data_IF_778825796110
#
_entry.id   IF_778825796110
#
_cell.length_a   1.000
_cell.length_b   1.000
_cell.length_c   1.000
_cell.angle_alpha   90.00
_cell.angle_beta   90.00
_cell.angle_gamma   90.00
#
_symmetry.space_group_name_H-M   'P 1'
#
loop_
_entity.id
_entity.type
_entity.pdbx_description
1 polymer ?
#
# COMPACT_ATOMS: atom_id res chain seq x y z
N UNK A 1 9.98 -17.48 24.12
CA UNK A 1 8.65 -17.59 25.17
C UNK A 1 8.41 -18.82 23.97
N UNK A 2 8.04 -20.22 24.20
CA UNK A 2 7.34 -21.06 23.66
C UNK A 2 6.39 -20.92 24.04
N UNK A 3 4.98 -20.99 23.55
CA UNK A 3 3.84 -21.24 23.92
C UNK A 3 3.47 -22.81 23.63
N UNK A 4 3.07 -23.48 25.15
CA UNK A 4 3.32 -24.57 25.11
C UNK A 4 2.07 -25.21 23.91
N UNK A 5 2.25 -25.63 23.40
CA UNK A 5 1.77 -26.90 22.35
C UNK A 5 0.14 -27.47 22.81
N UNK A 6 0.08 -27.74 24.08
CA UNK A 6 -0.84 -28.36 24.73
C UNK A 6 -2.29 -27.16 25.09
N UNK A 7 -1.54 -25.70 24.70
CA UNK A 7 -3.03 -24.64 24.74
C UNK A 7 -3.54 -23.83 23.52
N UNK A 8 -2.61 -25.09 22.67
CA UNK A 8 -3.56 -24.64 21.46
C UNK A 8 -4.20 -25.67 20.84
N UNK A 9 -4.13 -26.91 21.36
CA UNK A 9 -5.12 -27.75 21.03
C UNK A 9 -6.38 -27.54 21.68
N UNK A 10 -6.68 -26.85 22.30
CA UNK A 10 -7.97 -26.71 22.78
C UNK A 10 -8.55 -25.82 21.85
N UNK A 11 -7.83 -24.86 21.26
CA UNK A 11 -8.19 -23.91 19.69
C UNK A 11 -8.08 -23.89 18.22
N UNK A 12 -9.08 -25.28 17.84
CA UNK A 12 -9.05 -25.68 16.86
C UNK A 12 -9.17 -24.45 15.60
N UNK A 13 -9.48 -23.31 15.98
CA UNK A 13 -9.55 -22.03 15.37
C UNK A 13 -8.46 -21.29 14.97
N UNK A 14 -7.41 -21.33 16.05
CA UNK A 14 -6.50 -20.90 15.92
C UNK A 14 -5.00 -21.30 15.17
N UNK A 15 -5.11 -23.09 14.82
CA UNK A 15 -4.42 -23.83 14.44
C UNK A 15 -4.85 -23.42 12.45
N UNK A 16 -5.87 -23.63 12.31
CA UNK A 16 -6.42 -23.45 10.94
C UNK A 16 -5.68 -21.21 10.26
N UNK A 17 -5.88 -20.56 11.87
CA UNK A 17 -5.21 -19.57 11.14
C UNK A 17 -3.35 -19.80 10.58
N UNK A 18 -2.96 -20.17 11.64
CA UNK A 18 -1.35 -20.01 10.91
C UNK A 18 -1.24 -20.94 9.85
N UNK A 19 -2.10 -21.70 9.27
CA UNK A 19 -1.85 -22.78 8.27
C UNK A 19 -2.48 -21.81 6.63
N UNK A 20 -3.23 -20.63 7.15
CA UNK A 20 -4.05 -19.62 6.38
C UNK A 20 -2.85 -19.11 6.25
N UNK A 21 -2.68 -18.16 7.12
CA UNK A 21 -0.85 -17.27 6.89
C UNK A 21 0.14 -17.62 6.03
N UNK A 22 0.68 -19.58 5.95
CA UNK A 22 0.97 -19.99 5.52
C UNK A 22 0.70 -20.19 4.02
N UNK A 23 -0.49 -20.43 4.36
CA UNK A 23 -1.02 -20.25 2.55
C UNK A 23 -1.38 -18.94 2.09
N UNK A 24 -1.31 -17.71 2.74
CA UNK A 24 -1.12 -16.31 1.73
C UNK A 24 0.25 -16.54 1.64
N UNK A 25 1.13 -17.65 1.41
CA UNK A 25 2.11 -16.69 1.05
C UNK A 25 1.81 -16.57 -0.61
N UNK A 26 1.01 -16.03 -1.28
CA UNK A 26 0.75 -15.49 -2.59
C UNK A 26 0.69 -13.81 -2.46
N UNK A 27 0.93 -13.37 -1.22
CA UNK A 27 0.92 -12.11 -1.12
C UNK A 27 2.31 -11.26 -0.78
N UNK A 28 2.65 -11.06 -2.36
CA UNK A 28 4.37 -10.67 -2.19
C UNK A 28 4.63 -11.52 -3.56
N UNK A 29 5.94 -11.93 -3.93
CA UNK A 29 6.17 -12.26 -5.07
C UNK A 29 6.13 -11.85 -6.28
N UNK A 30 5.56 -10.46 -6.06
CA UNK A 30 5.44 -9.70 -7.24
C UNK A 30 6.70 -9.33 -8.50
N UNK A 31 5.85 -9.75 -9.68
CA UNK A 31 7.13 -9.51 -10.30
C UNK A 31 7.67 -7.53 -10.50
N UNK A 32 8.72 -7.83 -11.35
CA UNK A 32 9.33 -6.37 -11.97
C UNK A 32 9.45 -6.38 -13.02
N UNK A 33 9.27 -5.34 -13.68
CA UNK A 33 9.56 -5.21 -15.34
C UNK A 33 10.41 -3.87 -15.72
N UNK A 34 10.97 -4.10 -16.61
CA UNK A 34 11.57 -2.78 -17.37
C UNK A 34 10.57 -1.95 -17.95
N UNK A 35 10.42 -0.56 -17.77
CA UNK A 35 9.51 -0.11 -18.40
C UNK A 35 10.03 0.71 -19.97
N UNK A 36 10.08 0.60 -21.42
CA UNK A 36 11.07 0.51 -22.11
C UNK A 36 10.97 1.68 -22.81
N UNK A 37 9.42 1.53 -23.16
CA UNK A 37 8.38 2.85 -23.95
C UNK A 37 8.55 4.34 -23.08
N UNK A 38 8.54 4.25 -21.90
CA UNK A 38 7.62 5.73 -21.66
C UNK A 38 9.35 6.59 -21.03
N UNK A 39 10.58 5.62 -21.42
CA UNK A 39 12.18 6.48 -20.69
C UNK A 39 12.62 6.91 -21.67
N UNK A 40 12.28 6.38 -23.07
CA UNK A 40 12.92 6.50 -23.95
C UNK A 40 13.18 8.04 -24.75
N UNK A 41 12.10 8.47 -24.54
CA UNK A 41 12.33 9.76 -24.92
C UNK A 41 13.33 10.84 -23.77
N UNK A 42 13.59 10.85 -22.67
CA UNK A 42 14.29 11.75 -21.72
C UNK A 42 15.64 11.03 -20.67
N UNK A 43 15.90 9.91 -21.55
CA UNK A 43 16.92 8.99 -20.48
C UNK A 43 18.20 8.77 -20.56
N UNK A 44 18.97 9.57 -21.64
CA UNK A 44 20.31 9.65 -21.60
C UNK A 44 20.76 8.12 -21.19
N UNK A 45 20.34 7.05 -21.09
CA UNK A 45 21.02 5.55 -20.76
C UNK A 45 20.50 5.09 -19.44
N UNK A 46 19.26 6.23 -19.00
CA UNK A 46 18.57 5.72 -17.60
C UNK A 46 17.90 4.50 -17.83
N UNK A 47 17.47 3.32 -16.67
CA UNK A 47 16.72 2.03 -16.68
C UNK A 47 15.76 2.90 -15.38
N UNK A 48 14.56 2.19 -15.78
CA UNK A 48 13.02 2.00 -14.84
C UNK A 48 12.71 0.94 -14.69
N UNK A 49 12.46 0.28 -13.72
CA UNK A 49 11.73 -0.65 -13.42
C UNK A 49 11.08 -0.35 -12.53
N UNK A 50 10.07 -0.93 -12.67
CA UNK A 50 8.57 -0.93 -11.86
C UNK A 50 8.18 -2.02 -11.45
N UNK A 51 8.13 -2.53 -9.88
CA UNK A 51 7.57 -3.12 -8.76
C UNK A 51 6.04 -3.45 -9.03
N UNK A 52 5.17 -4.67 -9.76
CA UNK A 52 3.89 -4.55 -9.84
C UNK A 52 3.19 -5.06 -8.78
N UNK A 53 2.71 -4.09 -8.13
CA UNK A 53 1.85 -4.22 -6.75
C UNK A 53 0.42 -4.98 -6.93
N UNK A 54 0.20 -4.21 -8.17
CA UNK A 54 -1.11 -5.15 -8.18
C UNK A 54 -1.42 -6.50 -9.02
N UNK A 55 -0.06 -6.83 -8.88
CA UNK A 55 -0.65 -8.29 -8.60
C UNK A 55 -0.64 -9.10 -7.19
N UNK A 56 -0.80 -8.84 -6.23
CA UNK A 56 -0.93 -9.37 -5.42
C UNK A 56 -2.26 -9.84 -5.35
N UNK A 57 -2.63 -11.01 -4.20
CA UNK A 57 -4.03 -11.32 -4.44
C UNK A 57 -5.50 -10.24 -4.11
N UNK A 58 -5.42 -9.35 -3.56
CA UNK A 58 -6.09 -8.23 -3.46
C UNK A 58 -5.98 -7.32 -4.57
N UNK A 59 -5.10 -6.89 -5.22
CA UNK A 59 -4.69 -6.28 -6.26
C UNK A 59 -4.01 -4.83 -5.84
N UNK A 60 -3.16 -5.05 -4.91
CA UNK A 60 -2.34 -3.62 -4.15
C UNK A 60 -1.50 -3.88 -3.06
N UNK A 61 -0.65 -3.05 -3.54
CA UNK A 61 0.33 -2.99 -2.53
C UNK A 61 0.23 -3.06 -0.92
N UNK A 62 -1.34 -2.71 -0.46
CA UNK A 62 -1.63 -3.07 1.15
C UNK A 62 -1.69 -4.11 1.52
N UNK A 63 -1.76 -5.22 0.45
CA UNK A 63 -2.03 -6.14 1.20
C UNK A 63 -0.86 -7.18 2.01
N UNK A 64 0.53 -6.24 1.59
CA UNK A 64 1.12 -6.75 2.33
C UNK A 64 1.36 -5.86 3.81
N UNK A 65 1.00 -4.77 4.21
CA UNK A 65 0.67 -4.21 5.08
C UNK A 65 -0.43 -4.61 6.17
N UNK A 66 -1.13 -4.98 5.59
CA UNK A 66 -2.27 -5.56 5.90
C UNK A 66 -2.05 -7.18 6.30
N UNK A 67 -1.58 -8.00 5.70
CA UNK A 67 -1.22 -8.81 6.58
C UNK A 67 -0.30 -8.99 7.35
N UNK A 68 0.99 -7.99 7.53
CA UNK A 68 1.78 -8.06 8.73
C UNK A 68 1.02 -7.43 10.08
N UNK A 69 0.26 -6.19 9.91
CA UNK A 69 -0.36 -5.51 10.74
C UNK A 69 -1.64 -6.53 11.62
N UNK A 70 -1.89 -7.73 10.76
CA UNK A 70 -3.37 -8.61 11.32
C UNK A 70 -2.63 -10.14 11.51
N UNK A 71 -1.41 -10.17 10.85
CA UNK A 71 -0.56 -11.63 11.96
C UNK A 71 0.28 -10.84 12.81
N UNK A 72 0.26 -10.03 13.27
CA UNK A 72 1.15 -9.60 14.66
C UNK A 72 0.15 -9.64 15.26
N UNK A 73 -0.98 -8.98 15.47
CA UNK A 73 -2.32 -8.90 16.24
C UNK A 73 -2.86 -10.30 16.69
N UNK A 74 -2.93 -11.00 15.81
CA UNK A 74 -3.00 -12.58 15.83
C UNK A 74 -2.03 -13.09 16.80
N UNK A 75 -0.69 -13.07 16.42
CA UNK A 75 0.41 -13.63 17.45
C UNK A 75 0.39 -12.47 18.63
N UNK A 76 -0.12 -11.70 19.06
CA UNK A 76 -0.35 -10.74 20.30
C UNK A 76 -1.44 -11.14 21.02
N UNK A 77 -2.62 -12.09 20.47
CA UNK A 77 -3.35 -12.31 20.92
C UNK A 77 -4.74 -10.83 21.27
N UNK A 78 -4.35 -9.81 20.41
CA UNK A 78 -5.16 -8.62 20.00
C UNK A 78 -6.39 -8.69 19.32
N UNK A 79 -5.96 -9.97 18.45
CA UNK A 79 -7.24 -10.56 17.97
C UNK A 79 -7.98 -11.78 18.01
N UNK A 80 -8.96 -11.96 19.19
CA UNK A 80 -9.32 -13.06 19.39
C UNK A 80 -10.81 -13.92 19.31
N UNK A 81 -11.16 -14.62 19.38
CA UNK A 81 -12.62 -15.60 18.11
C UNK A 81 -13.34 -14.25 17.89
N UNK A 82 -13.78 -13.25 18.94
CA UNK A 82 -14.62 -12.94 18.91
C UNK A 82 -14.59 -11.58 18.29
N UNK A 83 -12.93 -10.86 18.17
CA UNK A 83 -12.75 -9.92 18.10
C UNK A 83 -12.78 -9.18 15.89
N UNK A 84 -13.36 -8.41 15.75
CA UNK A 84 -14.11 -7.94 14.71
C UNK A 84 -13.00 -6.89 14.48
N UNK A 85 -11.67 -6.87 13.27
CA UNK A 85 -11.36 -5.84 12.73
C UNK A 85 -12.21 -3.97 12.54
N UNK A 86 -12.38 -3.36 12.85
CA UNK A 86 -12.80 -2.31 12.31
C UNK A 86 -11.74 -0.99 11.72
N UNK A 87 -11.79 -0.47 10.92
CA UNK A 87 -10.82 0.50 10.29
C UNK A 87 -11.83 1.64 9.22
N UNK A 88 -11.33 3.08 9.02
CA UNK A 88 -11.53 3.16 8.35
C UNK A 88 -10.74 3.70 7.05
N UNK A 89 -11.43 3.71 5.77
CA UNK A 89 -10.80 3.18 4.73
C UNK A 89 -11.23 2.97 3.06
N UNK A 90 -11.28 4.41 2.36
CA UNK A 90 -12.67 4.15 1.19
C UNK A 90 -11.63 3.28 0.06
N UNK A 91 -10.09 3.31 0.38
CA UNK A 91 -9.27 2.47 -0.49
C UNK A 91 -8.73 1.13 -0.72
N UNK A 92 -7.37 0.77 -1.07
CA UNK A 92 -6.93 -0.55 -1.44
C UNK A 92 -6.67 -1.28 0.34
N UNK A 93 -6.48 -0.41 1.61
CA UNK A 93 -6.43 -0.99 2.97
C UNK A 93 -7.52 -1.62 3.01
N UNK A 94 -9.27 -0.75 3.66
CA UNK A 94 -10.21 -1.41 3.24
C UNK A 94 -10.20 -2.94 2.69
N UNK A 95 -10.08 -3.45 1.07
CA UNK A 95 -9.96 -3.94 0.47
C UNK A 95 -8.96 -5.25 1.14
N UNK A 96 -7.89 -4.59 0.90
CA UNK A 96 -6.91 -6.03 1.91
C UNK A 96 -7.62 -6.63 3.48
N UNK A 97 -7.64 -5.58 4.16
CA UNK A 97 -8.52 -6.15 5.41
C UNK A 97 -10.07 -7.15 5.28
N UNK A 98 -10.64 -6.63 4.42
CA UNK A 98 -11.62 -7.32 3.54
C UNK A 98 -11.16 -8.88 3.21
N UNK A 99 -10.10 -9.09 2.44
CA UNK A 99 -9.61 -10.28 1.63
C UNK A 99 -9.08 -11.07 2.77
N UNK A 100 -8.19 -10.64 4.01
CA UNK A 100 -7.57 -11.20 4.52
C UNK A 100 -8.64 -11.83 5.96
N UNK A 101 -9.85 -10.91 6.36
CA UNK A 101 -10.94 -11.51 6.97
C UNK A 101 -11.19 -12.28 6.71
N UNK A 102 -11.73 -12.07 5.62
CA UNK A 102 -12.65 -13.17 4.82
C UNK A 102 -11.60 -15.07 4.39
N UNK A 103 -10.47 -14.81 4.36
CA UNK A 103 -9.40 -15.82 4.18
C UNK A 103 -9.09 -16.74 5.92
N UNK A 104 -8.84 -15.87 7.00
CA UNK A 104 -8.67 -15.64 8.00
C UNK A 104 -10.50 -16.14 8.97
N UNK A 105 -11.60 -16.18 8.55
CA UNK A 105 -12.66 -15.97 9.59
C UNK A 105 -12.70 -15.01 10.14
N UNK A 106 -12.35 -13.77 10.20
CA UNK A 106 -12.34 -12.66 10.68
C UNK A 106 -13.23 -11.96 10.42
N UNK A 107 -14.43 -11.36 11.39
CA UNK A 107 -14.98 -10.03 10.83
C UNK A 107 -14.43 -9.02 10.67
N UNK A 108 -14.98 -8.30 9.44
CA UNK A 108 -14.56 -6.95 9.25
C UNK A 108 -15.23 -5.89 9.08
N UNK A 109 -15.16 -4.38 9.43
CA UNK A 109 -16.25 -3.44 9.23
C UNK A 109 -15.39 -2.46 9.17
N UNK A 110 -15.69 -1.61 7.70
CA UNK A 110 -15.29 -0.61 7.43
C UNK A 110 -15.97 0.62 7.35
N UNK A 111 -15.36 1.97 7.54
CA UNK A 111 -16.36 2.93 7.54
C UNK A 111 -15.35 3.61 6.10
N UNK A 112 -16.40 4.07 5.08
CA UNK A 112 -16.45 5.10 4.05
C UNK A 112 -17.21 5.54 3.53
N UNK A 113 -16.40 7.18 3.29
CA UNK A 113 -17.53 7.95 2.50
C UNK A 113 -17.84 7.19 1.07
N UNK A 114 -19.29 7.69 1.06
CA UNK A 114 -20.39 7.36 0.25
C UNK A 114 -20.06 7.37 -1.32
N UNK A 115 -19.38 8.42 -1.77
CA UNK A 115 -18.56 8.82 -2.87
C UNK A 115 -16.99 8.04 -3.50
N UNK A 116 -17.11 6.57 -2.78
CA UNK A 116 -16.10 6.17 -3.25
C UNK A 116 -16.22 5.24 -4.55
N UNK A 117 -15.53 4.76 -5.27
CA UNK A 117 -15.92 3.98 -6.15
C UNK A 117 -16.51 2.90 -6.52
N UNK A 118 -17.68 2.28 -7.22
CA UNK A 118 -18.73 1.39 -6.67
C UNK A 118 -17.69 0.10 -7.01
N UNK A 119 -16.73 0.11 -7.71
CA UNK A 119 -15.38 -0.79 -7.98
C UNK A 119 -15.22 -2.18 -6.09
N UNK A 120 -14.66 -0.62 -5.74
CA UNK A 120 -14.55 -0.93 -3.87
C UNK A 120 -15.48 -1.39 -3.25
N UNK A 121 -16.19 -0.42 -3.64
CA UNK A 121 -17.84 -1.06 -3.04
C UNK A 121 -17.94 -2.35 -2.68
N UNK A 122 -18.18 -2.98 -4.49
CA UNK A 122 -18.33 -4.35 -4.72
C UNK A 122 -17.62 -5.27 -3.69
N UNK A 123 -16.39 -4.71 -3.95
CA UNK A 123 -15.18 -5.65 -3.87
C UNK A 123 -15.22 -6.40 -2.11
N UNK A 124 -15.24 -5.14 -1.60
CA UNK A 124 -15.71 -5.17 0.02
C UNK A 124 -16.27 -6.17 0.33
N UNK A 125 -17.86 -5.35 -0.37
CA UNK A 125 -18.94 -6.63 0.04
C UNK A 125 -19.13 -7.84 0.12
N UNK A 126 -18.12 -8.38 -1.12
CA UNK A 126 -17.81 -9.98 -1.85
C UNK A 126 -16.77 -10.56 -1.01
N UNK A 127 -15.74 -9.77 -0.36
CA UNK A 127 -14.96 -10.12 0.59
C UNK A 127 -16.05 -10.52 1.99
N UNK A 128 -17.33 -10.15 2.23
CA UNK A 128 -17.96 -10.23 3.13
C UNK A 128 -17.41 -9.06 4.34
N UNK A 129 -17.11 -7.91 3.90
CA UNK A 129 -16.74 -6.84 5.27
C UNK A 129 -18.23 -6.07 5.24
N UNK A 130 -18.64 -5.90 6.78
CA UNK A 130 -19.68 -4.83 6.69
C UNK A 130 -18.87 -3.34 6.42
N UNK A 131 -19.67 -2.73 5.34
CA UNK A 131 -19.06 -1.49 4.66
C UNK A 131 -20.30 -0.79 4.87
N UNK A 132 -19.97 0.68 6.00
CA UNK A 132 -20.64 1.71 6.74
C UNK A 132 -20.43 2.75 5.68
N UNK A 133 -21.17 3.43 5.22
CA UNK A 133 -21.00 4.20 4.18
C UNK A 133 -21.52 5.39 4.83
N UNK A 134 -20.25 7.55 5.24
CA UNK A 134 -21.12 7.94 5.83
C UNK A 134 -21.02 9.11 4.41
N UNK A 135 -21.43 10.41 4.75
CA UNK A 135 -21.90 11.20 3.85
C UNK A 135 -20.58 11.74 3.00
N UNK A 136 -21.01 11.77 1.70
CA UNK A 136 -19.92 12.36 1.19
C UNK A 136 -19.16 13.58 1.15
N UNK A 137 -19.71 14.52 1.87
CA UNK A 137 -19.32 15.80 2.07
C UNK A 137 -18.94 15.82 3.67
N UNK A 138 -18.84 14.76 4.56
CA UNK A 138 -18.06 14.46 5.75
C UNK A 138 -16.51 14.28 4.83
N UNK A 139 -16.34 13.13 4.09
CA UNK A 139 -15.25 12.68 3.67
C UNK A 139 -14.29 11.88 4.30
N UNK A 140 -13.20 11.36 4.35
CA UNK A 140 -12.40 10.65 4.89
C UNK A 140 -12.77 10.67 6.54
N UNK A 141 -12.79 12.35 7.22
CA UNK A 141 -12.73 12.48 8.08
C UNK A 141 -13.62 12.22 9.04
N UNK A 142 -15.06 12.10 8.33
CA UNK A 142 -16.19 11.43 9.15
C UNK A 142 -16.31 9.97 9.46
N UNK A 143 -15.91 9.05 8.28
CA UNK A 143 -15.20 7.74 8.27
C UNK A 143 -14.69 7.39 9.44
N UNK A 144 -13.37 8.26 9.72
CA UNK A 144 -12.01 7.82 10.67
C UNK A 144 -13.52 8.38 12.10
N UNK A 145 -14.03 10.13 12.44
CA UNK A 145 -14.47 9.64 13.32
C UNK A 145 -15.42 8.59 13.72
N UNK A 146 -16.42 8.39 12.69
CA UNK A 146 -17.56 7.55 13.21
C UNK A 146 -16.81 5.85 13.34
N UNK A 147 -15.22 5.46 13.01
CA UNK A 147 -14.58 4.38 13.41
C UNK A 147 -14.76 4.29 14.45
N UNK A 148 -13.75 5.49 14.89
CA UNK A 148 -13.32 5.69 16.24
C UNK A 148 -13.92 5.42 17.53
N UNK A 149 -15.25 6.34 17.10
CA UNK A 149 -16.68 6.32 18.21
C UNK A 149 -16.94 5.00 18.52
N UNK A 150 -16.84 3.94 17.38
CA UNK A 150 -17.65 2.75 17.55
C UNK A 150 -16.58 1.57 18.40
N UNK A 151 -15.33 2.20 17.94
CA UNK A 151 -13.80 1.72 18.64
C UNK A 151 -14.04 1.63 19.77
N UNK A 152 -14.20 2.74 20.50
CA UNK A 152 -13.91 3.36 22.19
C UNK A 152 -15.06 3.05 22.23
N UNK A 153 -16.62 3.07 21.91
CA UNK A 153 -17.73 2.19 22.51
C UNK A 153 -17.69 0.88 22.72
N UNK A 154 -17.45 0.28 21.71
CA UNK A 154 -17.00 -1.67 22.03
C UNK A 154 -15.65 -1.97 22.49
N UNK A 155 -14.99 -1.27 22.52
CA UNK A 155 -13.47 -1.46 23.24
C UNK A 155 -12.39 -3.07 22.40
N UNK A 156 -11.43 -2.96 23.26
CA UNK A 156 -10.87 -4.02 22.53
C UNK A 156 -11.11 -5.27 22.74
N UNK A 157 -12.49 -5.95 22.94
CA UNK A 157 -12.62 -7.36 23.42
C UNK A 157 -13.65 -7.30 22.23
N UNK A 158 -13.78 -6.20 21.99
CA UNK A 158 -14.76 -6.41 20.60
C UNK A 158 -14.43 -6.19 18.96
N UNK A 159 -13.19 -4.86 19.10
CA UNK A 159 -12.68 -4.42 18.11
C UNK A 159 -10.97 -4.63 17.82
N UNK A 160 -10.34 -4.63 16.75
CA UNK A 160 -9.09 -4.31 16.95
C UNK A 160 -9.17 -3.53 15.96
N UNK A 161 -8.37 -2.13 15.77
CA UNK A 161 -7.97 -0.79 14.88
C UNK A 161 -6.53 -1.59 14.42
N UNK A 162 -6.40 -1.71 13.54
CA UNK A 162 -4.95 -2.16 12.62
C UNK A 162 -3.92 -0.51 12.79
N UNK A 163 -4.49 0.86 12.35
CA UNK A 163 -3.86 1.84 12.12
C UNK A 163 -2.89 1.98 11.70
N UNK A 164 -2.84 1.91 10.46
CA UNK A 164 -1.89 1.87 9.03
C UNK A 164 -1.25 2.99 9.50
N UNK A 165 -1.01 4.32 10.09
CA UNK A 165 -0.60 5.45 9.91
C UNK A 165 0.02 5.16 11.07
N UNK A 166 0.30 4.70 11.96
CA UNK A 166 1.17 4.75 13.18
C UNK A 166 1.59 2.94 13.75
N UNK A 167 1.27 2.00 13.26
CA UNK A 167 1.72 0.55 13.40
C UNK A 167 2.49 0.18 12.66
N UNK A 168 4.01 -0.08 13.54
CA UNK A 168 5.17 -0.23 12.65
C UNK A 168 5.22 -1.46 11.76
N UNK A 169 4.49 -2.62 12.19
CA UNK A 169 4.22 -3.93 10.74
C UNK A 169 4.18 -3.17 9.29
N UNK A 170 3.33 -2.00 9.15
CA UNK A 170 3.40 -1.45 8.04
C UNK A 170 4.88 -1.07 7.12
N UNK A 171 5.62 -0.33 7.92
CA UNK A 171 6.78 -0.07 7.33
C UNK A 171 7.67 -1.61 7.09
N UNK A 172 7.45 -2.43 8.62
CA UNK A 172 8.32 -3.93 8.51
C UNK A 172 7.81 -4.61 7.19
N UNK A 173 6.90 -4.62 6.92
CA UNK A 173 6.02 -5.43 6.06
C UNK A 173 6.74 -5.38 4.25
N UNK A 174 7.10 -3.61 4.10
CA UNK A 174 8.29 -3.05 3.12
C UNK A 174 9.44 -3.59 3.27
N UNK A 175 10.37 -3.83 4.35
CA UNK A 175 11.45 -3.84 4.63
C UNK A 175 11.70 -5.41 4.30
N UNK A 176 10.63 -6.25 4.64
CA UNK A 176 11.10 -8.04 4.74
C UNK A 176 10.54 -8.58 3.72
N UNK A 177 9.49 -7.72 2.84
CA UNK A 177 9.52 -8.59 1.57
C UNK A 177 9.62 -7.72 0.15
N UNK A 178 8.84 -6.41 0.10
CA UNK A 178 9.36 -5.59 -1.14
C UNK A 178 10.45 -4.93 -1.21
N UNK A 179 11.15 -4.75 -0.23
CA UNK A 179 12.96 -4.31 -0.87
C UNK A 179 13.74 -5.74 -1.28
N UNK A 180 13.40 -6.72 -0.27
CA UNK A 180 14.29 -7.73 -0.86
C UNK A 180 14.18 -8.36 -1.99
N UNK A 181 12.91 -8.32 -2.21
CA UNK A 181 12.30 -8.83 -3.72
C UNK A 181 12.78 -7.49 -4.84
N UNK A 182 12.82 -6.46 -4.47
CA UNK A 182 13.62 -5.81 -5.63
C UNK A 182 14.96 -5.71 -5.30
N UNK A 183 15.77 -6.46 -4.41
CA UNK A 183 17.12 -6.46 -4.27
C UNK A 183 17.44 -7.53 -4.97
N UNK A 184 16.03 -8.46 -4.66
CA UNK A 184 16.85 -9.87 -5.66
C UNK A 184 16.18 -9.97 -6.96
N UNK A 185 15.48 -9.16 -7.13
CA UNK A 185 15.15 -8.93 -8.99
C UNK A 185 15.98 -8.18 -9.81
N UNK A 186 16.97 -7.09 -9.15
CA UNK A 186 17.97 -5.75 -10.09
C UNK A 186 19.06 -6.43 -9.52
N UNK A 187 19.01 -7.60 -8.72
CA UNK A 187 20.72 -7.85 -8.59
C UNK A 187 21.26 -7.09 -7.55
N UNK A 188 20.85 -5.94 -7.09
CA UNK A 188 21.31 -4.59 -6.18
C UNK A 188 21.48 -3.98 -7.20
N UNK A 189 21.46 -3.51 -8.56
CA UNK A 189 21.95 -2.75 -8.95
C UNK A 189 21.03 -2.13 -9.64
N UNK A 190 21.22 -0.68 -8.23
CA UNK A 190 19.50 0.18 -7.89
C UNK A 190 20.81 1.67 -8.17
N UNK A 191 20.31 3.10 -8.35
CA UNK A 191 20.96 4.19 -7.99
C UNK A 191 20.11 4.65 -7.04
N UNK A 192 18.53 3.98 -7.74
CA UNK A 192 17.61 5.53 -7.12
C UNK A 192 16.05 4.91 -6.56
N UNK A 193 15.45 5.02 -5.93
CA UNK A 193 14.25 4.34 -5.54
C UNK A 193 13.20 5.09 -5.25
N UNK A 194 12.50 5.41 -5.77
CA UNK A 194 10.96 6.88 -5.93
C UNK A 194 10.13 6.15 -5.50
N UNK A 195 9.73 6.61 -4.66
CA UNK A 195 7.81 6.40 -4.46
C UNK A 195 7.07 7.37 -3.91
N UNK A 196 5.67 7.32 -3.84
CA UNK A 196 4.52 8.20 -3.61
C UNK A 196 4.83 8.24 -1.92
N UNK A 197 4.15 9.09 -1.25
CA UNK A 197 3.53 9.04 0.41
C UNK A 197 2.41 9.19 0.36
N UNK A 198 2.22 7.88 1.15
CA UNK A 198 0.06 7.74 1.43
C UNK A 198 0.37 7.71 2.86
N UNK A 199 0.46 6.49 3.53
CA UNK A 199 1.17 6.13 4.42
C UNK A 199 2.45 6.27 4.92
N UNK A 200 3.47 6.25 4.04
CA UNK A 200 5.31 6.46 4.32
C UNK A 200 5.49 4.93 4.39
N UNK A 201 4.45 3.99 4.46
CA UNK A 201 5.53 2.54 4.81
C UNK A 201 6.31 1.97 4.15
N UNK A 202 5.50 2.47 2.69
CA UNK A 202 6.37 2.11 1.68
C UNK A 202 7.60 2.40 1.10
N UNK A 203 7.83 4.14 1.09
CA UNK A 203 9.36 4.39 1.17
C UNK A 203 10.52 3.82 2.22
N UNK A 204 9.70 4.26 3.45
CA UNK A 204 10.66 4.00 4.94
C UNK A 204 10.92 2.61 4.78
N UNK A 205 9.94 1.62 4.58
CA UNK A 205 10.42 0.35 5.01
C UNK A 205 11.62 0.01 3.36
N UNK A 206 10.76 0.14 2.36
CA UNK A 206 12.24 -0.22 1.40
C UNK A 206 12.93 0.65 1.71
N UNK A 207 13.12 2.19 1.40
CA UNK A 207 14.34 2.81 1.63
C UNK A 207 15.16 2.46 2.68
N UNK A 208 14.89 1.75 3.91
CA UNK A 208 15.69 1.85 5.06
C UNK A 208 16.78 0.47 4.73
N UNK A 209 15.92 -0.40 4.12
CA UNK A 209 16.52 -1.47 3.64
C UNK A 209 17.49 -2.03 2.59
N UNK A 210 17.04 -0.61 1.50
CA UNK A 210 17.95 -0.02 0.25
C UNK A 210 19.40 0.02 1.12
N UNK A 211 18.97 0.88 2.00
CA UNK A 211 20.38 2.07 2.56
C UNK A 211 20.94 1.17 3.22
N UNK A 212 21.03 0.02 4.26
CA UNK A 212 21.25 -1.01 4.54
C UNK A 212 22.22 -1.94 3.71
N UNK A 213 21.78 -2.57 2.82
CA UNK A 213 22.34 -2.73 1.48
C UNK A 213 23.36 -2.09 0.95
N UNK A 214 22.99 -0.63 0.61
CA UNK A 214 24.19 0.09 -0.16
C UNK A 214 23.31 2.09 0.43
N UNK A 215 24.76 2.21 0.63
CA UNK A 215 23.64 3.87 1.39
C UNK A 215 24.28 4.66 -0.01
N UNK A 216 24.62 4.64 -0.81
CA UNK A 216 24.76 5.41 -2.24
C UNK A 216 23.24 5.23 -2.79
N UNK A 217 22.62 3.85 -2.71
CA UNK A 217 21.17 4.48 -3.34
C UNK A 217 20.24 5.97 -2.69
N UNK A 218 20.03 6.43 -3.54
CA UNK A 218 19.21 7.11 -2.93
C UNK A 218 17.83 7.15 -3.41
N UNK A 219 17.06 7.34 -1.99
CA UNK A 219 15.69 7.36 -1.72
C UNK A 219 15.28 8.53 -1.74
N UNK A 220 13.81 8.67 -3.08
CA UNK A 220 13.34 9.47 -3.14
C UNK A 220 11.99 9.55 -2.84
N UNK A 221 11.27 10.88 -2.40
CA UNK A 221 9.71 11.13 -2.14
C UNK A 221 9.50 11.68 -3.14
N UNK A 222 8.45 11.03 -3.34
CA UNK A 222 7.37 11.42 -4.72
C UNK A 222 6.17 12.28 -4.05
N UNK A 223 5.91 13.82 -3.94
CA UNK A 223 4.95 13.96 -3.34
C UNK A 223 4.10 15.00 -4.05
N UNK A 224 2.83 15.57 -4.11
CA UNK A 224 2.01 16.27 -4.83
C UNK A 224 2.54 17.91 -4.79
N UNK A 225 2.32 18.72 -5.65
CA UNK A 225 2.64 19.98 -5.54
C UNK A 225 1.71 20.63 -5.16
N UNK A 226 0.51 20.26 -4.82
CA UNK A 226 -0.26 21.25 -3.78
C UNK A 226 -1.16 20.09 -3.04
N UNK A 227 -1.88 21.13 -2.36
CA UNK A 227 -2.73 20.19 -1.62
C UNK A 227 -4.15 19.58 -2.01
N UNK A 228 -4.77 20.29 -3.03
CA UNK A 228 -5.80 19.99 -3.94
C UNK A 228 -5.16 19.65 -4.84
N UNK A 229 -4.74 18.43 -5.14
CA UNK A 229 -4.34 17.38 -5.66
C UNK A 229 -5.47 16.15 -6.42
N UNK A 230 -5.38 15.42 -7.06
CA UNK A 230 -6.25 14.34 -7.85
C UNK A 230 -5.27 13.18 -7.67
N UNK A 231 -4.02 12.98 -6.91
CA UNK A 231 -3.67 11.56 -6.92
C UNK A 231 -3.97 10.87 -5.44
N UNK A 232 -5.21 9.98 -5.97
CA UNK A 232 -5.66 9.39 -4.82
C UNK A 232 -4.72 8.34 -3.70
N UNK A 233 -4.87 8.17 -2.84
CA UNK A 233 -4.46 7.54 -1.80
C UNK A 233 -2.27 8.33 -1.01
N UNK A 234 -2.64 9.29 -1.88
CA UNK A 234 -1.01 10.54 -1.32
C UNK A 234 -1.74 11.66 -0.10
N UNK A 235 -1.04 12.21 0.23
CA UNK A 235 -1.48 13.11 1.19
C UNK A 235 -0.27 14.15 1.01
N UNK A 236 -0.75 15.56 0.88
CA UNK A 236 0.11 16.72 1.06
C UNK A 236 0.60 16.39 1.85
N UNK A 237 0.10 16.49 3.16
CA UNK A 237 0.51 17.10 4.65
C UNK A 237 0.55 15.50 5.37
N UNK A 238 1.97 15.33 5.15
CA UNK A 238 2.36 13.64 5.66
C UNK A 238 2.76 13.45 6.91
N UNK A 239 2.79 12.60 7.90
CA UNK A 239 3.15 12.50 9.17
C UNK A 239 4.55 10.83 8.57
N UNK A 240 5.88 10.57 9.06
CA UNK A 240 6.16 10.20 8.67
C UNK A 240 6.72 9.52 10.28
N UNK A 241 5.92 8.58 11.19
CA UNK A 241 6.17 8.65 12.48
C UNK A 241 6.07 7.52 12.70
N UNK A 242 7.38 6.01 12.29
CA UNK A 242 6.93 5.24 12.72
C UNK A 242 8.11 4.53 13.80
N UNK A 243 7.55 4.17 14.78
CA UNK A 243 8.78 3.48 15.41
C UNK A 243 9.75 2.53 14.60
N UNK A 244 11.00 2.93 15.00
CA UNK A 244 12.24 2.48 14.05
C UNK A 244 12.83 2.46 12.82
N UNK A 245 11.73 3.63 12.12
CA UNK A 245 12.11 4.21 11.17
C UNK A 245 12.72 5.61 11.28
N UNK A 246 13.53 6.39 10.75
CA UNK A 246 13.49 7.37 10.81
C UNK A 246 13.25 8.35 9.74
N UNK A 247 12.85 9.16 9.17
CA UNK A 247 12.27 9.46 7.39
C UNK A 247 13.60 10.40 7.26
N UNK A 248 13.92 11.12 8.77
CA UNK A 248 15.45 12.30 7.97
C UNK A 248 16.35 11.66 7.68
N UNK A 249 16.58 10.18 7.87
CA UNK A 249 18.31 9.38 7.73
C UNK A 249 18.16 8.21 6.30
N UNK A 250 16.42 8.22 5.97
CA UNK A 250 15.76 7.50 4.57
C UNK A 250 15.74 8.26 3.96
N UNK A 251 15.14 9.28 3.51
CA UNK A 251 15.09 9.56 2.49
C UNK A 251 16.05 10.97 1.65
N UNK A 252 16.51 10.87 0.75
CA UNK A 252 17.50 11.80 0.94
C UNK A 252 16.99 13.30 0.14
N UNK A 253 15.98 12.81 -0.98
CA UNK A 253 15.06 14.28 -1.67
C UNK A 253 13.95 14.01 -1.99
N UNK A 254 13.56 15.48 -2.08
CA UNK A 254 11.51 14.71 -2.58
C UNK A 254 11.68 15.92 -3.80
N UNK A 255 10.20 15.35 -4.78
CA UNK A 255 10.08 15.71 -6.00
C UNK A 255 8.88 15.49 -6.42
N UNK A 256 8.09 17.07 -6.25
CA UNK A 256 6.89 17.73 -6.60
C UNK A 256 6.49 17.15 -8.18
N UNK A 257 4.87 16.36 -7.84
CA UNK A 257 4.59 16.44 -8.81
C UNK A 257 3.12 17.04 -9.28
N UNK A 258 2.52 17.24 -10.24
CA UNK A 258 1.26 17.68 -10.53
C UNK A 258 0.24 16.99 -10.84
N UNK A 259 -0.94 17.02 -11.14
CA UNK A 259 -2.21 15.73 -11.01
C UNK A 259 -1.90 15.82 -12.82
N UNK A 260 -1.87 16.56 -13.55
CA UNK A 260 -1.99 16.21 -14.90
C UNK A 260 -0.88 15.78 -15.28
N UNK A 261 0.72 15.82 -15.49
CA UNK A 261 1.34 15.54 -15.27
C UNK A 261 1.36 13.71 -15.27
N UNK A 262 1.16 13.81 -13.94
CA UNK A 262 0.53 12.40 -13.64
C UNK A 262 0.14 11.44 -14.29
N UNK A 263 -1.38 11.99 -14.68
CA UNK A 263 -2.67 11.27 -15.40
C UNK A 263 -1.77 11.41 -17.17
N UNK A 264 -1.35 12.17 -17.49
CA UNK A 264 -0.56 12.19 -18.63
C UNK A 264 0.37 10.81 -18.62
N UNK A 265 1.31 10.35 -17.70
CA UNK A 265 2.35 9.29 -17.03
C UNK A 265 1.42 7.95 -17.11
N UNK A 266 -0.09 8.06 -16.32
CA UNK A 266 -0.75 6.76 -16.59
C UNK A 266 -1.39 6.35 -17.67
N UNK A 267 -1.50 7.38 -18.27
CA UNK A 267 -2.00 7.24 -20.41
C UNK A 267 -1.05 6.51 -20.50
N UNK A 268 0.37 7.04 -20.87
CA UNK A 268 1.54 6.17 -21.01
C UNK A 268 1.51 5.13 -20.79
N UNK A 269 1.41 4.82 -19.23
CA UNK A 269 1.91 3.33 -18.86
C UNK A 269 0.76 2.11 -19.29
N UNK A 270 -0.43 3.53 -19.09
CA UNK A 270 -1.54 2.04 -20.38
C UNK A 270 -1.27 1.54 -21.89
N UNK A 271 -0.85 2.87 -22.48
CA UNK A 271 -1.28 2.20 -24.02
C UNK A 271 0.11 2.20 -24.54
N UNK A 272 1.66 2.82 -23.74
CA UNK A 272 2.70 2.71 -24.33
C UNK A 272 3.43 0.98 -24.07
N UNK A 273 3.50 0.64 -21.89
CA UNK A 273 4.09 -0.35 -21.91
C UNK A 273 2.75 -1.43 -21.53
N UNK A 274 1.31 -1.21 -21.86
CA UNK A 274 0.35 -2.34 -21.43
C UNK A 274 -0.07 -2.82 -19.83
N UNK A 275 0.15 -1.55 -19.32
CA UNK A 275 0.54 -1.73 -17.76
C UNK A 275 -1.39 -1.21 -17.19
N UNK A 276 -2.49 -1.83 -17.09
CA UNK A 276 -3.11 -1.23 -16.28
C UNK A 276 -2.78 -0.81 -14.85
N UNK A 277 -2.63 0.23 -14.57
CA UNK A 277 -2.60 0.60 -13.03
C UNK A 277 -3.28 2.02 -12.22
N UNK A 278 -3.41 2.18 -11.21
CA UNK A 278 -4.00 3.48 -10.53
C UNK A 278 -3.01 4.53 -10.73
N UNK A 279 -3.39 5.71 -10.34
CA UNK A 279 -3.30 7.07 -10.17
C UNK A 279 -2.31 7.24 -9.80
N UNK A 280 -1.65 6.47 -8.47
CA UNK A 280 0.14 6.78 -7.99
C UNK A 280 0.85 6.13 -8.35
N UNK A 281 0.39 5.48 -9.71
CA UNK A 281 1.48 4.73 -10.66
C UNK A 281 2.03 5.86 -11.59
N UNK A 282 1.22 6.52 -12.07
CA UNK A 282 1.08 7.74 -13.04
C UNK A 282 2.04 8.26 -12.41
N UNK A 283 1.65 9.07 -11.34
CA UNK A 283 2.59 10.29 -10.33
C UNK A 283 4.03 9.49 -9.97
N UNK A 284 4.09 8.28 -9.52
CA UNK A 284 5.27 7.58 -9.31
C UNK A 284 6.01 7.63 -10.64
N UNK A 285 5.77 7.45 -11.59
CA UNK A 285 6.63 7.40 -12.99
C UNK A 285 6.62 8.39 -13.69
N UNK A 286 5.84 9.83 -13.75
CA UNK A 286 5.92 11.20 -13.65
C UNK A 286 7.31 11.71 -13.07
N UNK A 287 7.18 11.35 -11.80
CA UNK A 287 8.29 11.40 -10.86
C UNK A 287 9.75 11.59 -11.05
N UNK A 288 9.58 10.09 -11.43
CA UNK A 288 11.29 9.32 -11.77
C UNK A 288 11.30 10.00 -13.56
N UNK A 289 10.41 10.30 -14.54
CA UNK A 289 10.97 10.89 -15.79
C UNK A 289 11.45 12.42 -15.26
N UNK A 290 10.90 12.85 -14.52
CA UNK A 290 11.40 14.59 -13.87
C UNK A 290 13.27 14.14 -13.35
N UNK A 291 13.28 13.27 -12.60
CA UNK A 291 14.50 13.30 -12.18
C UNK A 291 15.49 12.66 -13.04
N UNK A 292 15.00 12.03 -13.74
CA UNK A 292 15.91 11.39 -15.47
C UNK A 292 16.24 12.11 -15.93
N UNK A 293 15.94 13.36 -16.18
CA UNK A 293 16.05 14.56 -16.86
C UNK A 293 17.59 15.35 -16.38
N UNK A 294 17.61 15.24 -14.90
CA UNK A 294 18.98 15.59 -14.02
C UNK A 294 19.76 14.45 -13.39
N UNK A 295 19.49 13.12 -13.63
CA UNK A 295 19.77 12.08 -13.14
C UNK A 295 20.13 11.01 -13.71
N UNK A 296 21.38 10.23 -14.08
CA UNK A 296 21.93 8.95 -14.89
C UNK A 296 21.54 7.92 -14.07
N UNK A 297 20.87 6.94 -13.94
CA UNK A 297 21.27 5.66 -13.25
C UNK A 297 19.65 4.49 -13.30
N UNK A 298 20.06 3.15 -12.84
CA UNK A 298 19.20 2.49 -12.60
C UNK A 298 17.64 3.09 -11.89
N UNK A 299 16.90 3.87 -12.26
CA UNK A 299 15.89 3.39 -11.47
C UNK A 299 14.60 2.54 -10.70
N UNK A 300 13.81 2.56 -9.84
CA UNK A 300 13.12 1.57 -9.07
C UNK A 300 12.25 2.28 -8.62
N UNK A 301 11.13 2.35 -8.95
CA UNK A 301 9.66 2.23 -8.11
C UNK A 301 8.74 1.45 -7.97
N UNK A 302 7.62 1.79 -7.58
CA UNK A 302 6.66 0.68 -6.71
C UNK A 302 5.13 1.01 -8.29
N UNK A 303 4.05 0.44 -9.19
CA UNK A 303 3.29 0.40 -9.03
C UNK A 303 1.86 0.12 -8.40
N UNK A 304 1.35 1.16 -7.19
CA UNK A 304 0.86 0.44 -6.40
C UNK A 304 -0.56 -0.81 -6.17
N UNK A 305 -0.96 0.18 -7.43
CA UNK A 305 -2.22 -0.94 -7.39
C UNK A 305 -2.70 -1.48 -9.43
N UNK A 306 -3.74 -1.53 -9.48
CA UNK A 306 -4.33 -1.93 -10.61
C UNK A 306 -5.81 -0.74 -11.07
N UNK A 307 -5.60 -0.21 -12.02
CA UNK A 307 -6.60 0.15 -12.80
C UNK A 307 -7.59 0.20 -12.56
N UNK A 308 -8.37 -1.41 -12.26
CA UNK A 308 -9.54 -1.74 -12.66
C UNK A 308 -10.52 -1.60 -11.21
N UNK A 309 -9.97 -0.57 -10.49
CA UNK A 309 -10.29 -0.15 -8.97
C UNK A 309 -10.80 1.18 -9.39
N UNK A 310 -10.71 1.95 -10.59
CA UNK A 310 -10.94 3.01 -11.23
C UNK A 310 -11.92 3.41 -11.90
N UNK A 311 -12.32 2.43 -13.14
CA UNK A 311 -13.01 2.14 -14.56
C UNK A 311 -14.16 3.46 -14.38
N UNK A 312 -14.77 3.22 -12.80
CA UNK A 312 -15.90 3.95 -12.80
C UNK A 312 -15.96 5.66 -12.46
N UNK A 313 -14.54 5.54 -12.52
CA UNK A 313 -14.10 7.01 -12.48
C UNK A 313 -14.20 7.92 -13.50
N UNK A 314 -14.19 9.43 -13.44
CA UNK A 314 -14.03 10.52 -14.23
C UNK A 314 -12.93 10.15 -15.44
N UNK A 315 -12.08 10.31 -14.13
CA UNK A 315 -10.47 10.17 -15.56
C UNK A 315 -10.33 8.66 -16.37
N UNK A 316 -10.90 7.78 -15.77
CA UNK A 316 -10.61 6.44 -16.47
C UNK A 316 -11.71 6.34 -17.92
N UNK A 317 -13.18 6.75 -17.18
CA UNK A 317 -14.18 7.69 -18.49
C UNK A 317 -13.47 8.41 -20.00
N UNK A 318 -12.55 9.11 -19.82
CA UNK A 318 -11.63 9.82 -20.69
C UNK A 318 -10.56 9.23 -21.14
N UNK A 319 -10.32 8.29 -20.75
CA UNK A 319 -9.04 7.64 -21.60
C UNK A 319 -9.97 7.23 -23.61
#
# INVERSE_FOLDING_TARGET
>A
MKLSWKKMEKNKSLFNIYDMFNSASNIGGTGIVLLNKIIKTSSHGSKLYAKLEGLNPGGSVKDRPALYMIKNAVEKGLIKENTSIIDSSSGNTGISYAMIGALLGIKVKIYAPSNMSEERKKIMRLYGAELVLTPAEESHDGAIKRASEEYERGGKDMYYMPDQYNNPYNPISHYETTAVEILKQTGGNIDYFATGIGTGGTILGVGKRLKEYNDKIKIIAVVPDSEMHGIEGWKYNYSLNFHGFDADKIIDDFVKVDTEGSYAALKRLVKEEGILCGFSSGANVYGILKLTAKYKGNFVTVLPDTGSRYLSTRVFSEF
#
